data_IF_228829777178
#
_entry.id   IF_228829777178
#
_cell.length_a   1.000
_cell.length_b   1.000
_cell.length_c   1.000
_cell.angle_alpha   90.00
_cell.angle_beta   90.00
_cell.angle_gamma   90.00
#
_symmetry.space_group_name_H-M   'P 1'
#
loop_
_entity.id
_entity.type
_entity.pdbx_description
1 polymer ?
#
# COMPACT_ATOMS: atom_id res chain seq x y z
N UNK A 1 -46.00 -23.40 -8.48
CA UNK A 1 -45.94 -24.66 -7.98
C UNK A 1 -45.99 -24.89 -6.85
N UNK A 2 -47.03 -25.64 -6.34
CA UNK A 2 -47.53 -26.07 -4.47
C UNK A 2 -46.94 -27.38 -4.48
N UNK A 3 -46.50 -27.38 -3.51
CA UNK A 3 -45.93 -28.97 -2.77
C UNK A 3 -46.71 -28.89 -1.14
N UNK A 4 -47.16 -30.54 -0.76
CA UNK A 4 -47.82 -30.86 0.12
C UNK A 4 -46.80 -31.20 1.16
N UNK A 5 -46.64 -30.94 2.24
CA UNK A 5 -45.64 -31.33 2.90
C UNK A 5 -46.00 -31.51 4.55
N UNK A 6 -45.87 -32.63 5.05
CA UNK A 6 -45.72 -32.80 6.53
C UNK A 6 -44.93 -31.80 6.91
N UNK A 7 -44.89 -30.74 7.71
CA UNK A 7 -44.13 -29.69 8.77
C UNK A 7 -42.81 -30.20 9.47
N UNK A 8 -42.47 -31.30 10.02
CA UNK A 8 -41.79 -31.78 10.15
C UNK A 8 -40.55 -32.50 8.99
N UNK A 9 -40.88 -32.83 8.23
CA UNK A 9 -40.20 -33.56 6.70
C UNK A 9 -39.64 -32.26 6.00
N UNK A 10 -41.08 -31.12 5.79
CA UNK A 10 -40.21 -29.85 5.64
C UNK A 10 -38.94 -29.19 6.14
N UNK A 11 -39.18 -29.19 7.34
CA UNK A 11 -38.46 -28.54 8.08
C UNK A 11 -36.95 -29.53 8.20
N UNK A 12 -36.97 -30.91 7.77
CA UNK A 12 -35.92 -31.94 7.37
C UNK A 12 -35.55 -31.33 6.34
N UNK A 13 -36.19 -31.19 5.23
CA UNK A 13 -35.40 -30.51 3.79
C UNK A 13 -34.76 -29.68 3.86
N UNK A 14 -35.07 -28.68 4.32
CA UNK A 14 -34.88 -27.22 5.02
C UNK A 14 -33.08 -27.35 5.51
N UNK A 15 -33.19 -28.14 6.65
CA UNK A 15 -32.07 -28.23 7.45
C UNK A 15 -30.76 -28.76 6.68
N UNK A 16 -31.59 -30.22 5.11
CA UNK A 16 -30.27 -30.82 4.39
C UNK A 16 -30.10 -29.92 3.03
N UNK A 17 -30.46 -28.79 3.31
CA UNK A 17 -30.96 -28.47 1.70
C UNK A 17 -29.08 -27.20 2.35
N UNK A 18 -28.06 -27.42 1.19
CA UNK A 18 -26.88 -26.41 1.38
C UNK A 18 -27.29 -24.94 1.00
N UNK A 19 -28.45 -25.03 0.11
CA UNK A 19 -29.10 -23.56 -0.11
C UNK A 19 -30.40 -23.58 0.04
N UNK A 20 -30.65 -22.03 0.30
CA UNK A 20 -31.89 -21.51 0.50
C UNK A 20 -32.75 -22.17 -0.75
N UNK A 21 -33.42 -23.17 -0.45
CA UNK A 21 -34.88 -22.94 -1.25
C UNK A 21 -35.80 -22.44 -1.37
N UNK A 22 -36.18 -21.47 -2.65
CA UNK A 22 -37.55 -20.72 -2.90
C UNK A 22 -38.56 -21.31 -2.23
N UNK A 23 -38.67 -21.57 -1.30
CA UNK A 23 -39.95 -22.27 -0.94
C UNK A 23 -40.49 -21.54 -0.01
N UNK A 24 -41.83 -20.94 0.09
CA UNK A 24 -42.72 -20.19 1.43
C UNK A 24 -43.68 -20.59 1.83
N UNK A 25 -44.44 -21.14 3.18
CA UNK A 25 -45.49 -21.52 3.78
C UNK A 25 -46.54 -20.63 3.37
N UNK A 26 -47.47 -21.14 2.97
CA UNK A 26 -48.86 -20.88 2.58
C UNK A 26 -49.44 -20.39 3.97
N UNK A 27 -49.33 -19.21 4.39
CA UNK A 27 -50.39 -19.38 5.43
C UNK A 27 -51.80 -19.14 5.34
N UNK A 28 -52.21 -18.54 4.26
CA UNK A 28 -53.76 -18.81 3.71
C UNK A 28 -54.21 -20.02 3.57
N UNK A 29 -53.71 -20.94 2.79
CA UNK A 29 -54.60 -22.50 3.18
C UNK A 29 -54.84 -23.03 3.91
N UNK A 30 -54.20 -23.23 5.27
CA UNK A 30 -54.03 -23.65 6.54
C UNK A 30 -53.51 -25.33 6.41
N UNK A 31 -53.92 -25.70 7.32
CA UNK A 31 -53.72 -27.36 7.31
C UNK A 31 -54.50 -28.20 7.13
N UNK A 32 -55.13 -29.02 5.66
CA UNK A 32 -56.33 -29.42 5.09
C UNK A 32 -56.19 -30.98 5.41
N UNK A 33 -54.93 -31.36 5.91
CA UNK A 33 -54.59 -32.81 6.00
C UNK A 33 -54.57 -32.98 7.93
N UNK A 34 -55.18 -33.88 8.37
CA UNK A 34 -54.71 -34.46 9.64
C UNK A 34 -54.68 -35.45 10.23
N UNK A 35 -53.56 -36.23 10.07
CA UNK A 35 -52.93 -37.63 10.31
C UNK A 35 -53.59 -38.48 11.79
N UNK A 36 -54.00 -39.13 12.20
CA UNK A 36 -54.37 -40.13 13.63
C UNK A 36 -53.19 -40.89 13.47
N UNK A 37 -52.58 -41.02 14.58
CA UNK A 37 -51.48 -41.70 15.07
C UNK A 37 -51.90 -43.00 15.64
N UNK A 38 -52.64 -44.23 15.12
CA UNK A 38 -53.05 -45.12 16.04
C UNK A 38 -52.73 -46.48 16.29
N UNK A 39 -52.67 -46.95 17.33
CA UNK A 39 -51.83 -48.45 17.77
C UNK A 39 -52.77 -49.44 17.12
N UNK A 40 -52.19 -50.19 16.28
CA UNK A 40 -53.08 -51.67 16.01
C UNK A 40 -52.69 -52.49 16.86
N UNK A 41 -53.86 -53.46 17.44
CA UNK A 41 -53.66 -54.89 18.17
C UNK A 41 -54.05 -55.87 17.56
N UNK A 42 -53.42 -57.03 17.99
CA UNK A 42 -54.08 -58.29 17.37
C UNK A 42 -55.56 -58.53 17.51
N UNK A 43 -56.49 -58.93 16.36
CA UNK A 43 -58.18 -59.24 16.89
C UNK A 43 -57.87 -60.35 17.33
N UNK A 44 -57.32 -60.51 18.89
CA UNK A 44 -57.34 -61.98 19.38
C UNK A 44 -57.72 -61.40 21.24
N UNK A 45 -57.79 -62.37 22.21
CA UNK A 45 -58.34 -62.28 23.33
C UNK A 45 -57.36 -61.22 24.54
N UNK A 46 -56.04 -61.39 23.92
CA UNK A 46 -55.17 -60.54 24.25
C UNK A 46 -55.06 -59.39 23.83
N UNK A 47 -55.11 -59.19 22.78
CA UNK A 47 -55.52 -57.30 21.91
C UNK A 47 -56.55 -57.04 22.71
N UNK A 48 -57.41 -57.74 22.98
CA UNK A 48 -59.00 -57.07 23.28
C UNK A 48 -58.89 -56.69 25.04
N UNK A 49 -58.04 -57.40 25.85
CA UNK A 49 -57.48 -56.85 27.17
C UNK A 49 -56.31 -55.89 27.35
N UNK A 50 -55.58 -55.41 26.41
CA UNK A 50 -54.42 -54.55 26.18
C UNK A 50 -54.65 -53.14 25.46
N UNK A 51 -55.93 -53.26 24.47
CA UNK A 51 -55.68 -51.83 24.21
C UNK A 51 -56.61 -50.93 25.09
N UNK A 52 -57.83 -51.71 26.33
CA UNK A 52 -58.13 -50.74 26.82
C UNK A 52 -57.10 -49.97 28.20
N UNK A 53 -56.01 -50.93 28.48
CA UNK A 53 -55.10 -50.00 29.05
C UNK A 53 -54.26 -49.64 28.30
N UNK A 54 -53.80 -49.56 27.36
CA UNK A 54 -52.92 -48.27 26.33
C UNK A 54 -53.57 -47.22 26.27
N UNK A 55 -54.94 -47.68 26.24
CA UNK A 55 -55.76 -46.32 25.65
C UNK A 55 -55.93 -45.28 26.78
N UNK A 56 -56.09 -46.02 27.80
CA UNK A 56 -55.48 -45.14 29.61
C UNK A 56 -53.95 -44.36 29.83
N UNK A 57 -53.29 -45.35 29.16
CA UNK A 57 -52.14 -45.16 29.69
C UNK A 57 -51.70 -43.69 28.47
N UNK A 58 -51.91 -43.85 27.43
CA UNK A 58 -52.18 -42.79 26.67
C UNK A 58 -52.59 -41.37 26.71
N UNK A 59 -53.89 -41.19 27.33
CA UNK A 59 -54.66 -40.30 27.67
C UNK A 59 -54.29 -39.62 29.03
N UNK A 60 -53.68 -40.32 29.89
CA UNK A 60 -52.74 -39.93 31.26
C UNK A 60 -51.63 -39.26 30.51
N UNK A 61 -50.89 -39.58 29.66
CA UNK A 61 -49.59 -38.64 29.02
C UNK A 61 -49.81 -37.73 28.51
N UNK A 62 -49.69 -36.78 28.99
CA UNK A 62 -49.45 -35.38 28.29
C UNK A 62 -48.61 -34.90 27.00
N UNK A 63 -49.51 -35.62 26.30
CA UNK A 63 -48.63 -35.30 25.03
C UNK A 63 -48.60 -34.09 24.35
N UNK A 64 -49.08 -32.87 24.67
CA UNK A 64 -49.09 -31.35 24.66
C UNK A 64 -47.54 -31.02 24.98
N UNK A 65 -46.96 -31.24 25.69
CA UNK A 65 -45.98 -31.51 26.70
C UNK A 65 -44.81 -32.49 25.93
N UNK A 66 -45.27 -33.25 25.64
CA UNK A 66 -43.89 -34.31 24.81
C UNK A 66 -43.77 -33.55 23.47
N UNK A 67 -44.84 -33.13 22.52
CA UNK A 67 -44.37 -32.55 21.54
C UNK A 67 -44.09 -31.16 21.65
N UNK A 68 -44.72 -30.64 22.61
CA UNK A 68 -43.73 -29.22 23.07
C UNK A 68 -42.11 -29.49 23.04
N UNK A 69 -41.61 -30.69 23.99
CA UNK A 69 -40.33 -30.88 24.37
C UNK A 69 -39.61 -31.59 23.08
N UNK A 70 -39.93 -32.39 22.67
CA UNK A 70 -39.05 -33.36 21.50
C UNK A 70 -39.54 -32.65 20.07
N UNK A 71 -40.65 -32.06 19.46
CA UNK A 71 -40.67 -31.61 18.42
C UNK A 71 -40.46 -29.83 18.05
N UNK A 72 -40.06 -29.24 19.44
CA UNK A 72 -39.40 -28.39 19.60
C UNK A 72 -38.29 -27.27 18.14
N UNK A 73 -39.01 -26.92 16.94
CA UNK A 73 -38.72 -26.36 16.14
C UNK A 73 -38.15 -25.28 16.37
N UNK A 74 -36.43 -25.16 16.30
CA UNK A 74 -36.29 -23.03 16.18
C UNK A 74 -36.83 -22.87 15.27
N UNK A 75 -37.17 -20.97 15.82
CA UNK A 75 -37.51 -20.73 14.28
C UNK A 75 -36.69 -20.38 12.98
N UNK A 76 -36.43 -21.11 12.06
CA UNK A 76 -35.04 -21.44 11.16
C UNK A 76 -34.96 -19.92 10.55
N UNK A 77 -36.24 -19.37 10.19
CA UNK A 77 -36.27 -18.00 9.67
C UNK A 77 -35.44 -17.28 9.89
N UNK A 78 -35.92 -16.98 11.50
CA UNK A 78 -34.89 -16.27 12.60
C UNK A 78 -33.31 -16.13 12.60
N UNK A 79 -32.91 -17.58 12.71
CA UNK A 79 -31.86 -17.89 12.61
C UNK A 79 -31.46 -17.70 11.22
N UNK A 80 -31.66 -17.87 10.21
CA UNK A 80 -30.88 -17.39 9.18
C UNK A 80 -30.72 -16.10 8.79
N UNK A 81 -31.96 -15.07 9.02
CA UNK A 81 -32.17 -13.98 8.99
C UNK A 81 -30.80 -13.48 10.18
N UNK A 82 -31.01 -14.32 11.19
CA UNK A 82 -29.58 -13.43 12.01
C UNK A 82 -28.10 -13.67 11.71
N UNK A 83 -28.11 -14.54 10.84
CA UNK A 83 -26.79 -15.05 10.34
C UNK A 83 -26.33 -14.67 9.12
N UNK A 84 -27.27 -13.91 8.34
CA UNK A 84 -27.50 -13.08 7.25
C UNK A 84 -26.63 -11.70 7.82
N UNK A 85 -27.94 -11.23 9.11
CA UNK A 85 -27.36 -10.40 9.11
C UNK A 85 -25.85 -9.98 10.00
N UNK A 86 -25.42 -10.71 10.66
CA UNK A 86 -24.32 -11.23 11.21
C UNK A 86 -23.63 -11.42 10.08
N UNK A 87 -23.58 -11.77 9.18
CA UNK A 87 -22.42 -11.89 8.36
C UNK A 87 -22.37 -10.48 7.57
N UNK A 88 -22.91 -10.00 7.15
CA UNK A 88 -22.98 -8.69 6.34
C UNK A 88 -22.74 -7.46 7.18
N UNK A 89 -22.86 -7.32 8.68
CA UNK A 89 -21.83 -6.52 9.85
C UNK A 89 -20.54 -6.85 9.64
N UNK A 90 -20.52 -8.57 9.39
CA UNK A 90 -19.02 -8.82 9.38
C UNK A 90 -18.16 -8.20 8.15
N UNK A 91 -18.42 -8.08 6.86
CA UNK A 91 -18.11 -8.06 6.20
C UNK A 91 -18.36 -6.20 5.78
N UNK A 92 -19.22 -5.86 6.31
CA UNK A 92 -18.75 -4.23 6.48
C UNK A 92 -17.46 -3.72 7.75
N UNK A 93 -17.71 -4.80 8.56
CA UNK A 93 -16.51 -4.35 9.45
C UNK A 93 -14.87 -4.59 8.83
N UNK A 94 -14.97 -5.69 8.05
CA UNK A 94 -13.71 -6.17 7.14
C UNK A 94 -13.53 -5.10 6.41
N UNK A 95 -14.45 -4.31 5.62
CA UNK A 95 -13.71 -3.44 4.65
C UNK A 95 -13.45 -2.13 5.49
N UNK A 96 -14.23 -1.89 6.20
CA UNK A 96 -13.78 -0.33 7.27
C UNK A 96 -11.54 -0.56 7.90
N UNK A 97 -12.32 -2.23 8.23
CA UNK A 97 -11.02 -2.25 8.96
C UNK A 97 -9.75 -2.05 8.02
N UNK A 98 -9.94 -2.55 6.75
CA UNK A 98 -9.01 -2.39 5.61
C UNK A 98 -8.81 -0.95 5.17
N UNK A 99 -10.32 -0.13 4.74
CA UNK A 99 -10.00 0.65 4.47
C UNK A 99 -9.47 1.58 5.22
N UNK A 100 -9.17 1.33 6.97
CA UNK A 100 -8.28 1.97 7.96
C UNK A 100 -7.05 1.85 7.65
N UNK A 101 -6.58 0.71 7.66
CA UNK A 101 -5.21 0.61 7.39
C UNK A 101 -4.44 0.69 5.95
N UNK A 102 -4.84 0.47 5.01
CA UNK A 102 -4.72 1.39 3.80
C UNK A 102 -4.60 2.37 4.09
N UNK A 103 -5.27 3.73 4.82
CA UNK A 103 -5.19 4.77 5.05
C UNK A 103 -4.19 4.98 5.87
N UNK A 104 -3.26 4.60 6.60
CA UNK A 104 -2.81 4.31 7.64
C UNK A 104 -1.33 3.99 7.04
N UNK A 105 -1.23 3.23 6.41
CA UNK A 105 0.04 2.50 4.99
C UNK A 105 0.04 3.74 4.22
N UNK A 106 -0.89 4.53 3.42
CA UNK A 106 -0.50 5.46 2.91
C UNK A 106 0.18 7.05 4.02
N UNK A 107 -0.55 6.74 4.81
CA UNK A 107 -0.01 8.34 5.95
C UNK A 107 1.47 7.94 6.36
N UNK A 108 2.05 6.45 6.35
CA UNK A 108 2.93 6.04 7.20
C UNK A 108 3.99 6.31 5.87
N UNK A 109 3.72 5.94 4.77
CA UNK A 109 4.25 6.03 3.54
C UNK A 109 4.69 7.29 3.10
N UNK A 110 3.62 8.21 3.27
CA UNK A 110 3.59 9.93 3.25
C UNK A 110 4.63 10.34 4.02
N UNK A 111 5.06 9.88 4.87
CA UNK A 111 5.60 10.67 6.23
C UNK A 111 7.27 9.89 5.60
N UNK A 112 7.64 8.80 4.64
CA UNK A 112 9.20 9.04 4.57
C UNK A 112 9.64 10.18 3.96
N UNK A 113 10.98 10.02 4.79
CA UNK A 113 11.98 10.96 4.19
C UNK A 113 13.46 10.44 3.40
N UNK A 114 13.33 9.50 3.14
CA UNK A 114 14.45 8.95 2.22
C UNK A 114 13.90 8.58 0.91
N UNK A 115 15.24 8.59 0.46
CA UNK A 115 14.33 8.28 -1.28
C UNK A 115 14.63 6.69 -1.24
N UNK A 116 13.37 5.77 -1.59
CA UNK A 116 13.97 4.36 -1.86
C UNK A 116 14.85 3.55 -2.42
N UNK A 117 15.44 3.83 -3.71
CA UNK A 117 16.05 3.65 -4.12
C UNK A 117 18.34 4.11 -3.58
N UNK A 118 18.47 5.18 -3.56
CA UNK A 118 19.50 5.37 -3.47
C UNK A 118 20.20 6.03 -1.68
N UNK A 119 18.88 5.81 -0.48
CA UNK A 119 18.89 5.78 0.45
C UNK A 119 19.41 7.25 1.25
N UNK A 120 19.39 7.89 0.28
CA UNK A 120 19.32 9.69 0.42
C UNK A 120 18.48 10.46 0.78
N UNK A 121 17.89 11.61 1.71
CA UNK A 121 17.14 12.22 1.64
C UNK A 121 16.03 12.48 0.25
N UNK A 122 15.17 12.01 0.39
CA UNK A 122 14.21 12.45 -0.87
C UNK A 122 13.81 14.40 -0.76
N UNK A 123 12.74 14.59 -2.07
CA UNK A 123 12.26 16.23 -2.30
C UNK A 123 12.16 16.26 -0.53
N UNK A 124 10.71 15.81 -0.38
CA UNK A 124 10.19 16.24 0.73
C UNK A 124 10.82 16.72 1.93
N UNK A 125 11.90 16.05 2.38
CA UNK A 125 12.92 16.16 3.15
C UNK A 125 13.86 16.89 3.33
N UNK A 126 14.15 17.58 1.90
CA UNK A 126 14.78 19.12 1.54
C UNK A 126 13.89 20.31 1.52
N UNK A 127 12.54 20.30 1.21
CA UNK A 127 11.74 21.21 1.53
C UNK A 127 11.57 21.47 1.98
N UNK A 128 10.78 20.48 3.49
CA UNK A 128 10.87 20.19 5.12
C UNK A 128 11.70 20.99 5.83
N UNK A 129 12.65 20.86 5.25
CA UNK A 129 14.22 21.12 6.26
C UNK A 129 14.43 22.50 5.86
N UNK A 130 14.39 22.85 4.92
CA UNK A 130 14.55 24.42 4.28
C UNK A 130 13.38 25.11 3.71
N UNK A 131 12.38 24.78 4.06
CA UNK A 131 11.07 25.65 4.33
C UNK A 131 11.10 27.35 4.58
N UNK A 132 11.89 27.66 5.09
CA UNK A 132 11.93 29.01 5.42
C UNK A 132 13.40 29.51 4.49
N UNK A 133 13.88 28.74 4.06
CA UNK A 133 14.98 29.46 3.06
C UNK A 133 16.85 28.29 3.47
N UNK A 134 17.44 29.46 2.98
CA UNK A 134 19.26 28.68 3.33
C UNK A 134 19.92 30.04 3.88
N UNK A 135 20.62 29.59 4.60
CA UNK A 135 21.32 30.95 4.95
C UNK A 135 22.11 31.15 3.82
N UNK A 136 23.00 32.37 4.52
CA UNK A 136 24.14 32.80 3.25
C UNK A 136 25.46 31.59 3.12
N UNK A 137 25.61 31.44 4.23
CA UNK A 137 26.90 30.50 4.84
C UNK A 137 26.77 29.08 4.41
N UNK A 138 25.76 28.74 3.93
CA UNK A 138 25.74 27.38 3.35
C UNK A 138 26.07 27.09 1.92
N UNK A 139 26.69 26.33 1.55
CA UNK A 139 26.76 25.79 -0.05
C UNK A 139 25.60 25.35 -0.52
N UNK A 140 25.14 25.49 -1.43
CA UNK A 140 24.28 24.48 -2.54
C UNK A 140 24.81 24.01 -3.64
N UNK A 141 25.24 22.71 -3.76
CA UNK A 141 24.98 22.32 -4.94
C UNK A 141 23.72 21.10 -5.49
N UNK A 142 23.96 21.32 -6.98
CA UNK A 142 23.07 20.61 -7.93
C UNK A 142 23.56 19.76 -8.87
N UNK A 143 23.15 18.46 -8.71
CA UNK A 143 23.77 17.57 -9.68
C UNK A 143 22.75 17.12 -10.57
N UNK A 144 23.01 16.82 -11.63
CA UNK A 144 22.42 15.68 -12.47
C UNK A 144 23.00 15.04 -13.53
N UNK A 145 23.07 13.63 -13.70
CA UNK A 145 23.84 13.31 -14.24
C UNK A 145 23.47 13.25 -15.91
N UNK A 146 25.11 13.52 -16.27
CA UNK A 146 24.92 13.66 -18.05
C UNK A 146 24.53 12.52 -18.73
N UNK A 147 23.77 12.61 -20.08
CA UNK A 147 23.04 11.48 -20.87
C UNK A 147 22.18 10.42 -20.01
N UNK A 148 21.84 10.41 -18.72
CA UNK A 148 21.00 9.35 -18.18
C UNK A 148 20.28 8.32 -18.78
N UNK A 149 19.39 8.99 -19.67
CA UNK A 149 18.17 8.68 -20.01
C UNK A 149 19.00 7.37 -21.02
N UNK A 150 20.07 8.07 -22.38
CA UNK A 150 20.75 7.12 -23.37
C UNK A 150 21.78 5.83 -22.13
N UNK A 151 22.07 5.88 -21.34
CA UNK A 151 22.30 4.71 -20.36
C UNK A 151 21.10 3.88 -19.99
N UNK A 152 19.75 4.49 -19.42
CA UNK A 152 18.88 3.16 -19.63
C UNK A 152 18.43 2.86 -20.43
N UNK A 153 18.20 3.22 -21.81
CA UNK A 153 18.03 2.80 -23.32
C UNK A 153 19.30 1.72 -23.69
N UNK A 154 20.04 1.92 -23.10
CA UNK A 154 21.45 0.96 -23.93
C UNK A 154 21.66 -0.17 -23.02
N UNK A 155 21.57 0.18 -21.70
CA UNK A 155 21.64 -0.83 -20.50
C UNK A 155 21.00 -1.75 -19.71
N UNK A 156 19.66 -0.99 -19.78
CA UNK A 156 18.49 -1.35 -19.42
C UNK A 156 18.27 -0.19 -18.02
N UNK A 157 17.31 -0.46 -17.33
CA UNK A 157 16.51 0.55 -15.92
C UNK A 157 17.21 0.04 -15.00
N UNK A 158 17.88 -1.44 -15.09
CA UNK A 158 18.21 -1.71 -13.69
C UNK A 158 20.09 -1.35 -13.58
N UNK A 159 20.33 -1.31 -14.61
CA UNK A 159 22.14 -0.27 -14.70
C UNK A 159 21.87 0.81 -14.37
N UNK A 160 20.77 1.75 -14.73
CA UNK A 160 20.78 2.76 -14.70
C UNK A 160 20.50 3.18 -12.80
N UNK A 161 19.38 2.18 -12.45
CA UNK A 161 19.44 2.30 -10.89
C UNK A 161 20.66 2.05 -10.17
N UNK A 162 21.43 1.14 -10.37
CA UNK A 162 22.90 0.89 -9.97
C UNK A 162 23.83 1.85 -9.95
N UNK A 163 23.70 3.12 -11.55
CA UNK A 163 24.65 3.89 -11.48
C UNK A 163 24.04 5.03 -10.42
N UNK A 164 22.52 5.27 -10.20
CA UNK A 164 22.69 6.39 -9.35
C UNK A 164 22.84 5.75 -8.20
N UNK A 165 22.52 4.63 -7.54
CA UNK A 165 23.30 3.75 -6.29
C UNK A 165 24.77 4.18 -5.86
N UNK A 166 25.27 3.64 -7.03
CA UNK A 166 26.94 4.20 -6.95
C UNK A 166 27.13 5.87 -7.08
N UNK A 167 26.40 6.54 -7.68
CA UNK A 167 26.67 8.11 -7.66
C UNK A 167 26.04 8.50 -5.92
N UNK A 168 24.75 8.13 -5.24
CA UNK A 168 25.09 8.31 -4.16
C UNK A 168 26.16 7.74 -2.96
N UNK A 169 26.26 6.68 -3.19
CA UNK A 169 27.42 5.95 -2.28
C UNK A 169 28.62 6.92 -2.38
N UNK A 170 28.59 7.07 -3.59
CA UNK A 170 30.07 8.04 -3.33
C UNK A 170 30.07 9.60 -3.19
N UNK A 171 28.42 10.75 -3.07
CA UNK A 171 28.07 11.33 -2.63
C UNK A 171 28.42 11.10 -1.05
N UNK A 172 27.93 10.01 -0.19
CA UNK A 172 27.48 10.04 1.14
C UNK A 172 29.23 9.51 1.31
N UNK A 173 30.26 9.01 0.73
CA UNK A 173 31.52 9.01 1.46
C UNK A 173 32.19 10.41 1.09
N UNK A 174 32.13 11.33 0.18
CA UNK A 174 33.07 12.53 0.21
C UNK A 174 31.82 13.44 0.56
N UNK A 175 30.80 13.60 0.87
CA UNK A 175 30.16 14.79 0.96
C UNK A 175 29.63 14.60 2.90
N UNK A 176 30.26 16.19 3.61
CA UNK A 176 29.95 16.12 4.72
C UNK A 176 28.37 16.64 5.48
N UNK A 177 28.24 17.21 4.56
CA UNK A 177 26.55 17.81 4.98
C UNK A 177 25.36 16.84 4.57
N UNK A 178 24.52 17.47 3.97
CA UNK A 178 23.03 16.67 3.15
C UNK A 178 23.05 16.68 2.62
N UNK A 179 22.46 15.23 2.22
CA UNK A 179 22.20 14.78 0.77
C UNK A 179 20.70 14.78 0.00
N UNK A 180 20.20 14.66 -0.58
CA UNK A 180 18.95 15.02 -1.51
C UNK A 180 19.08 14.06 -2.56
N UNK A 181 18.07 12.93 -3.20
CA UNK A 181 17.76 12.97 -4.63
C UNK A 181 16.34 13.75 -4.70
N UNK A 182 15.61 14.36 -5.62
CA UNK A 182 15.04 15.37 -5.69
C UNK A 182 14.05 14.98 -6.97
N UNK A 183 14.80 14.23 -7.65
CA UNK A 183 14.48 13.71 -9.32
C UNK A 183 15.16 12.61 -9.91
N UNK A 184 14.83 12.35 -10.63
CA UNK A 184 15.05 10.39 -11.28
C UNK A 184 16.40 10.60 -11.21
N UNK A 185 17.22 11.80 -11.92
CA UNK A 185 18.89 11.81 -11.95
C UNK A 185 19.37 12.88 -11.09
N UNK A 186 18.68 13.55 -10.12
CA UNK A 186 18.98 15.15 -10.10
C UNK A 186 18.81 14.95 -8.73
N UNK A 187 20.07 15.20 -7.95
CA UNK A 187 20.96 15.49 -6.52
C UNK A 187 20.89 16.66 -6.21
N UNK A 188 20.63 17.11 -4.81
CA UNK A 188 21.12 18.15 -4.21
C UNK A 188 22.15 18.14 -2.98
N UNK A 189 23.05 18.69 -2.17
CA UNK A 189 23.83 18.66 -1.96
C UNK A 189 23.86 20.15 -0.76
N UNK A 190 23.84 20.12 0.19
CA UNK A 190 24.14 20.94 1.01
C UNK A 190 24.72 21.02 2.45
N UNK A 191 25.69 21.82 2.57
CA UNK A 191 26.38 21.83 3.33
C UNK A 191 27.78 23.30 3.28
N UNK A 192 28.14 23.38 4.53
CA UNK A 192 29.17 24.55 4.71
C UNK A 192 30.48 23.98 4.03
N UNK A 193 31.09 25.03 3.35
CA UNK A 193 32.86 24.56 2.47
C UNK A 193 33.07 25.95 2.24
N UNK A 194 34.17 26.11 2.77
CA UNK A 194 35.49 27.11 2.01
C UNK A 194 35.75 26.83 0.73
N UNK A 195 36.05 27.59 -0.46
CA UNK A 195 36.16 27.39 -1.70
C UNK A 195 37.30 26.41 -1.57
N UNK A 196 38.51 26.39 -0.73
CA UNK A 196 39.69 25.27 -1.11
C UNK A 196 39.13 24.05 -0.41
N UNK A 197 37.72 23.62 0.34
CA UNK A 197 37.64 22.23 0.64
C UNK A 197 36.58 22.10 -0.84
N UNK A 198 36.12 23.13 -1.12
CA UNK A 198 34.79 22.74 -2.40
C UNK A 198 35.29 21.67 -3.55
N UNK A 199 36.37 22.78 -3.96
CA UNK A 199 36.92 22.16 -5.37
C UNK A 199 37.54 20.77 -5.73
N UNK A 200 38.45 20.33 -4.58
CA UNK A 200 38.44 18.86 -4.50
C UNK A 200 37.17 17.80 -4.54
N UNK A 201 35.94 17.86 -3.94
CA UNK A 201 34.77 17.48 -3.71
C UNK A 201 34.63 17.46 -5.12
N UNK A 202 34.17 18.89 -6.02
CA UNK A 202 33.52 19.07 -7.09
C UNK A 202 33.95 18.20 -8.05
N UNK A 203 35.40 17.87 -8.25
CA UNK A 203 36.40 16.98 -8.69
C UNK A 203 35.67 15.71 -9.06
N UNK A 204 35.98 15.23 -7.60
CA UNK A 204 35.34 14.25 -7.48
C UNK A 204 34.24 13.45 -8.34
N UNK A 205 33.08 14.64 -7.64
CA UNK A 205 31.90 14.13 -8.03
C UNK A 205 31.32 14.41 -9.56
N UNK A 206 32.55 15.50 -10.50
CA UNK A 206 32.08 15.58 -12.18
C UNK A 206 32.12 14.12 -12.81
N UNK A 207 33.15 13.00 -12.04
CA UNK A 207 32.77 11.69 -13.49
C UNK A 207 33.38 10.83 -12.20
N UNK A 208 33.12 9.65 -12.85
CA UNK A 208 33.46 8.70 -12.28
C UNK A 208 32.93 7.42 -13.48
N UNK A 209 33.65 6.24 -12.96
CA UNK A 209 33.55 5.11 -13.89
C UNK A 209 32.55 3.99 -12.69
N UNK A 210 31.22 3.80 -12.92
CA UNK A 210 30.96 2.74 -13.18
C UNK A 210 31.32 0.81 -13.57
N UNK A 211 30.91 0.46 -12.68
CA UNK A 211 31.67 -1.30 -13.17
C UNK A 211 30.73 -2.27 -12.68
N UNK A 212 30.81 -3.06 -13.48
CA UNK A 212 29.81 -4.58 -13.20
C UNK A 212 30.46 -5.61 -13.68
N UNK A 213 31.35 -6.27 -12.22
CA UNK A 213 32.44 -7.61 -13.08
C UNK A 213 31.14 -8.59 -13.65
N UNK A 214 30.01 -8.79 -12.81
CA UNK A 214 29.35 -9.83 -13.47
C UNK A 214 28.22 -9.71 -14.94
N UNK A 215 28.31 -8.60 -15.05
CA UNK A 215 28.12 -8.15 -16.72
C UNK A 215 29.18 -7.61 -17.79
N UNK A 216 30.32 -7.56 -17.29
CA UNK A 216 31.63 -7.10 -17.73
C UNK A 216 31.87 -6.10 -18.48
N UNK A 217 30.73 -4.92 -17.36
CA UNK A 217 30.39 -3.45 -17.73
C UNK A 217 31.59 -2.58 -17.06
N UNK A 218 31.97 -1.64 -17.96
CA UNK A 218 32.49 -0.32 -17.46
C UNK A 218 32.06 1.25 -18.44
N UNK A 219 30.93 2.01 -16.90
CA UNK A 219 30.37 2.79 -17.89
C UNK A 219 30.98 4.26 -17.15
N UNK A 220 31.91 5.15 -18.01
CA UNK A 220 32.34 6.17 -17.75
C UNK A 220 30.81 7.31 -17.78
N UNK A 221 30.62 7.73 -16.09
CA UNK A 221 29.25 8.34 -15.80
C UNK A 221 30.29 9.59 -15.36
N UNK A 222 29.81 11.15 -15.86
CA UNK A 222 29.54 12.13 -16.42
C UNK A 222 28.35 13.04 -15.64
N UNK A 223 28.76 13.79 -14.70
CA UNK A 223 27.93 14.65 -14.23
C UNK A 223 27.99 16.44 -13.96
N UNK A 224 26.92 16.79 -14.50
CA UNK A 224 26.65 17.96 -14.35
C UNK A 224 26.63 18.87 -13.19
N UNK A 225 27.22 19.94 -12.64
CA UNK A 225 27.49 20.65 -11.59
C UNK A 225 26.88 22.05 -11.67
N UNK A 226 26.29 22.64 -10.60
CA UNK A 226 25.44 23.75 -10.80
C UNK A 226 26.67 24.25 -8.85
N UNK A 227 26.84 25.31 -8.47
CA UNK A 227 27.28 26.03 -7.48
C UNK A 227 26.60 27.14 -6.84
N UNK A 228 26.27 27.12 -5.63
CA UNK A 228 25.97 28.37 -5.28
C UNK A 228 26.32 28.28 -3.96
N UNK A 229 27.42 28.91 -3.58
CA UNK A 229 28.40 29.25 -2.77
C UNK A 229 28.22 31.16 -2.24
N UNK A 230 28.48 31.04 -0.99
CA UNK A 230 28.63 32.80 -0.76
C UNK A 230 27.42 33.80 -0.93
N UNK A 231 26.57 33.67 -0.86
CA UNK A 231 25.44 34.53 -0.80
C UNK A 231 25.22 35.28 -0.36
N UNK A 232 25.03 36.74 -0.89
CA UNK A 232 24.80 37.95 0.09
C UNK A 232 23.68 38.09 1.12
N UNK A 233 22.66 37.43 1.60
CA UNK A 233 21.49 37.27 2.13
C UNK A 233 21.01 35.86 2.00
N UNK A 234 20.19 35.85 3.61
CA UNK A 234 19.47 34.97 3.19
C UNK A 234 18.36 34.80 1.90
N UNK A 235 18.42 33.54 1.20
CA UNK A 235 17.12 33.18 0.21
C UNK A 235 16.06 32.35 0.68
N UNK A 236 15.10 32.09 -0.33
CA UNK A 236 14.18 30.96 -0.25
C UNK A 236 14.70 29.92 -0.94
N UNK A 237 14.50 28.80 -0.71
CA UNK A 237 14.91 27.58 -1.21
C UNK A 237 15.20 27.78 -2.92
N UNK A 238 13.76 27.87 -3.45
CA UNK A 238 13.49 28.37 -4.91
C UNK A 238 14.10 28.62 -5.38
N UNK A 239 14.17 29.98 -5.12
CA UNK A 239 15.69 31.12 -5.54
C UNK A 239 16.66 30.78 -5.92
N UNK A 240 17.28 29.83 -4.44
CA UNK A 240 18.41 29.15 -5.05
C UNK A 240 18.62 28.30 -6.17
N UNK A 241 17.88 27.18 -5.80
CA UNK A 241 17.74 26.05 -6.73
C UNK A 241 17.89 26.57 -7.89
N UNK A 242 16.78 27.49 -8.62
CA UNK A 242 16.68 28.44 -9.72
C UNK A 242 18.04 28.52 -10.10
N UNK A 243 18.48 29.60 -9.28
CA UNK A 243 19.66 29.84 -10.16
C UNK A 243 21.63 28.83 -9.78
N UNK A 244 21.04 28.05 -9.06
CA UNK A 244 21.81 26.69 -9.22
C UNK A 244 21.65 25.80 -10.37
N UNK A 245 20.34 25.42 -10.95
CA UNK A 245 20.00 24.87 -11.92
C UNK A 245 20.53 25.70 -13.50
N UNK A 246 20.40 27.50 -13.39
CA UNK A 246 20.76 27.77 -14.36
C UNK A 246 21.93 27.67 -14.57
N UNK A 247 23.06 27.55 -13.55
CA UNK A 247 24.76 27.27 -13.72
C UNK A 247 24.84 26.37 -14.02
N UNK A 248 23.98 25.20 -13.85
CA UNK A 248 24.35 23.81 -14.11
C UNK A 248 23.88 23.84 -15.69
N UNK A 249 22.68 24.10 -16.10
CA UNK A 249 22.69 24.52 -17.24
C UNK A 249 23.18 24.69 -18.86
N UNK A 250 24.26 25.90 -17.62
CA UNK A 250 24.63 26.61 -19.13
C UNK A 250 26.38 25.56 -18.77
N UNK A 251 27.10 24.91 -17.70
CA UNK A 251 27.95 23.92 -17.48
C UNK A 251 27.57 22.95 -18.83
N UNK A 252 26.09 22.36 -18.64
CA UNK A 252 26.08 21.66 -19.55
C UNK A 252 26.19 21.98 -21.30
N UNK A 253 25.60 23.04 -21.32
CA UNK A 253 25.98 23.53 -22.91
C UNK A 253 27.30 24.06 -23.34
N UNK A 254 28.10 24.43 -22.45
CA UNK A 254 29.85 24.61 -22.91
C UNK A 254 30.26 23.71 -22.70
N UNK A 255 30.18 22.57 -23.11
CA UNK A 255 31.42 21.43 -22.64
C UNK A 255 30.58 20.69 -24.45
N UNK A 256 30.04 21.49 -25.13
CA UNK A 256 29.91 20.06 -26.94
C UNK A 256 30.67 21.14 -27.71
N UNK A 257 31.13 22.43 -26.93
CA UNK A 257 32.02 23.12 -28.07
C UNK A 257 33.71 23.25 -28.32
N UNK A 258 33.96 22.52 -28.39
CA UNK A 258 35.91 22.61 -28.09
C UNK A 258 36.63 22.38 -27.00
N UNK A 259 36.80 21.80 -26.33
CA UNK A 259 37.63 21.07 -24.78
C UNK A 259 38.43 21.85 -24.79
N UNK A 260 38.80 22.79 -24.24
CA UNK A 260 40.06 23.08 -23.81
C UNK A 260 39.86 22.55 -22.34
N UNK A 261 40.91 21.29 -22.13
CA UNK A 261 41.26 20.31 -20.84
C UNK A 261 41.94 20.99 -19.80
N UNK A 262 41.62 22.13 -19.67
CA UNK A 262 42.12 23.09 -18.53
C UNK A 262 41.34 23.71 -17.59
N UNK A 263 40.46 23.93 -17.74
CA UNK A 263 38.83 24.48 -17.19
C UNK A 263 37.92 23.33 -16.54
N UNK A 264 37.43 23.12 -15.44
CA UNK A 264 36.81 22.35 -14.92
C UNK A 264 35.22 23.04 -15.53
N UNK A 265 34.04 22.34 -15.85
CA UNK A 265 32.72 22.22 -16.15
C UNK A 265 32.14 23.35 -15.04
N UNK A 266 32.82 23.82 -14.35
CA UNK A 266 32.42 24.36 -12.66
C UNK A 266 31.84 25.78 -13.09
N UNK A 267 31.02 26.00 -12.96
CA UNK A 267 29.99 27.56 -12.83
C UNK A 267 29.52 27.98 -11.50
N UNK A 268 30.63 28.34 -10.98
CA UNK A 268 29.95 28.71 -9.28
C UNK A 268 29.77 30.19 -9.56
N UNK A 269 28.27 30.38 -9.34
CA UNK A 269 27.78 31.66 -8.70
C UNK A 269 28.23 32.21 -7.12
N UNK A 270 29.04 33.46 -7.68
CA UNK A 270 29.38 34.55 -6.62
C UNK A 270 28.28 35.38 -6.71
N UNK A 271 27.84 35.88 -6.11
CA UNK A 271 27.38 37.34 -5.99
C UNK A 271 28.57 38.17 -5.61
N UNK A 272 28.32 39.15 -6.95
CA UNK A 272 29.59 39.86 -6.97
C UNK A 272 29.02 41.67 -6.27
N UNK A 273 29.99 41.08 -5.09
CA UNK A 273 30.34 42.52 -4.45
C UNK A 273 31.05 43.01 -5.74
N UNK A 274 30.20 44.42 -6.16
CA UNK A 274 30.47 46.03 -6.65
C UNK A 274 30.52 46.53 -5.55
N UNK A 275 31.69 46.82 -4.67
CA UNK A 275 32.13 48.29 -4.21
C UNK A 275 31.08 49.47 -4.83
#
# INVERSE_FOLDING_TARGET
DYIVLNRANFNQILREADNLLPLEEDLFIGSFYSSEIAMGFPKNSMGASLAPLFTRAIKMIDTQKIINTYDYQPNWRATLAAEKTFSRHTQWLFTLVFGFLLVVAFYLHSQSVTDNLTKLRNRRALYRRYSRGLNSDLTLIYLDVNNFKPINDNYGHEVGDEVLKALASRIDSIWRGRSYRIGGDEFILIGQYSDEELEPVLMQLESFTYSDSARNLNIKVNVAIGVSNYRDHFMSLEEVLHQTDIAMYQSKHHGSGQRDNTKPLLKIIRSSNKS
#
